data_IF_875220809675
#
_entry.id   IF_875220809675
#
_cell.length_a   1.000
_cell.length_b   1.000
_cell.length_c   1.000
_cell.angle_alpha   90.00
_cell.angle_beta   90.00
_cell.angle_gamma   90.00
#
_symmetry.space_group_name_H-M   'P 1'
#
loop_
_entity.id
_entity.type
_entity.pdbx_description
1 polymer ?
#
# COMPACT_ATOMS: atom_id res chain seq x y z
N UNK A 1 -4.41 -1.16 -10.88
CA UNK A 1 -3.55 -1.66 -12.29
C UNK A 1 -4.93 -2.62 -12.90
N UNK A 2 -4.97 -2.25 -14.39
CA UNK A 2 -5.83 -2.81 -15.26
C UNK A 2 -5.47 -3.95 -15.46
N UNK A 3 -6.53 -4.97 -14.88
CA UNK A 3 -6.39 -6.77 -14.79
C UNK A 3 -7.39 -7.27 -16.14
N UNK A 4 -6.68 -8.18 -16.83
CA UNK A 4 -7.42 -9.57 -17.59
C UNK A 4 -9.08 -9.75 -16.59
N UNK A 5 -9.20 -9.43 -15.40
CA UNK A 5 -10.82 -10.15 -15.08
C UNK A 5 -11.59 -9.12 -14.59
N UNK A 6 -11.00 -7.82 -14.86
CA UNK A 6 -11.22 -6.56 -14.17
C UNK A 6 -12.53 -6.60 -14.62
N UNK A 7 -13.69 -6.92 -15.77
CA UNK A 7 -15.19 -7.13 -16.31
C UNK A 7 -15.88 -8.11 -15.25
N UNK A 8 -15.05 -8.89 -14.23
CA UNK A 8 -15.61 -9.73 -13.66
C UNK A 8 -15.84 -8.98 -11.83
N UNK A 9 -14.52 -8.00 -11.64
CA UNK A 9 -14.85 -7.58 -10.21
C UNK A 9 -15.60 -6.19 -9.92
N UNK A 10 -16.12 -6.21 -8.47
CA UNK A 10 -16.69 -5.29 -8.63
C UNK A 10 -16.46 -3.67 -8.30
N UNK A 11 -17.10 -2.37 -8.67
CA UNK A 11 -16.63 -1.26 -8.81
C UNK A 11 -17.25 -0.32 -7.90
N UNK A 12 -17.05 0.32 -7.18
CA UNK A 12 -15.07 0.86 -7.23
C UNK A 12 -15.04 -0.08 -5.97
N UNK A 13 -13.64 -0.29 -6.24
CA UNK A 13 -13.03 -1.28 -5.69
C UNK A 13 -13.35 -0.57 -4.15
N UNK A 14 -13.49 -1.69 -2.89
CA UNK A 14 -14.14 -1.51 -1.75
C UNK A 14 -13.66 -2.27 -0.70
N UNK A 15 -12.52 -1.90 -0.58
CA UNK A 15 -11.72 -3.22 0.55
C UNK A 15 -11.00 -1.95 1.58
N UNK A 16 -10.52 -2.54 2.66
CA UNK A 16 -9.15 -2.39 3.62
C UNK A 16 -8.31 -2.68 2.67
N UNK A 17 -7.18 -1.24 2.62
CA UNK A 17 -6.08 -2.05 2.23
C UNK A 17 -4.97 -1.55 3.26
N UNK A 18 -3.91 -2.63 3.77
CA UNK A 18 -3.23 -2.47 4.49
C UNK A 18 -2.19 -2.65 3.92
N UNK A 19 -1.35 -1.84 4.46
CA UNK A 19 0.36 -1.28 4.07
C UNK A 19 1.26 -1.67 5.11
N UNK A 20 2.50 -2.32 4.90
CA UNK A 20 3.45 -2.72 5.76
C UNK A 20 4.92 -3.17 5.39
N UNK A 21 5.75 -2.30 6.33
CA UNK A 21 7.30 -2.32 6.16
C UNK A 21 7.61 -3.61 7.28
N UNK A 22 8.73 -4.32 6.61
CA UNK A 22 8.80 -5.46 7.82
C UNK A 22 9.81 -4.70 8.75
N UNK A 23 9.99 -5.80 9.40
CA UNK A 23 11.24 -5.64 10.02
C UNK A 23 11.58 -6.30 10.02
N UNK A 24 13.43 -6.90 9.78
CA UNK A 24 14.40 -7.67 8.69
C UNK A 24 14.53 -8.33 10.66
N UNK A 25 14.79 -8.43 11.62
CA UNK A 25 15.16 -8.43 12.91
C UNK A 25 14.24 -9.78 14.03
N UNK A 26 12.85 -10.06 13.51
CA UNK A 26 12.34 -10.28 13.77
C UNK A 26 11.13 -9.42 14.99
N UNK A 27 11.36 -7.85 14.76
CA UNK A 27 10.86 -6.87 15.62
C UNK A 27 9.83 -6.81 14.93
N UNK A 28 8.73 -5.61 15.74
CA UNK A 28 7.72 -5.30 15.07
C UNK A 28 7.54 -4.74 13.60
N UNK A 29 6.72 -4.90 13.05
CA UNK A 29 6.16 -4.57 11.70
C UNK A 29 5.30 -2.81 11.40
N UNK A 30 5.82 -2.17 10.84
CA UNK A 30 4.99 -1.02 10.69
C UNK A 30 3.66 -1.35 9.93
N UNK A 31 2.72 -0.89 10.42
CA UNK A 31 1.50 -1.27 9.85
C UNK A 31 0.70 -0.01 9.24
N UNK A 32 -0.40 0.57 8.38
CA UNK A 32 -0.96 1.25 8.15
C UNK A 32 -2.34 0.92 7.27
N UNK A 33 -3.29 0.71 7.58
CA UNK A 33 -4.57 0.57 7.13
C UNK A 33 -5.40 1.77 6.70
N UNK A 34 -6.21 1.95 5.58
CA UNK A 34 -7.37 2.39 4.87
C UNK A 34 -8.25 1.98 4.13
N UNK A 35 -9.01 2.72 4.26
CA UNK A 35 -10.33 2.15 3.56
C UNK A 35 -10.51 2.78 1.97
N UNK A 36 -10.39 2.06 0.92
CA UNK A 36 -10.42 2.71 -0.56
C UNK A 36 -12.00 3.39 -0.22
N UNK A 37 -11.92 4.67 -0.55
CA UNK A 37 -12.99 5.50 -0.68
C UNK A 37 -13.46 5.64 -2.05
N UNK A 38 -14.73 5.64 -2.06
CA UNK A 38 -15.45 5.03 -3.49
C UNK A 38 -15.84 6.15 -4.10
N UNK A 39 -15.09 7.29 -3.70
CA UNK A 39 -15.62 8.68 -4.74
C UNK A 39 -14.43 9.07 -5.23
N UNK A 40 -13.06 8.46 -4.57
CA UNK A 40 -11.69 8.90 -4.88
C UNK A 40 -11.68 7.95 -6.58
N UNK A 41 -10.84 9.06 -7.61
CA UNK A 41 -10.77 8.42 -9.04
C UNK A 41 -9.67 7.02 -8.59
N UNK A 42 -9.17 6.59 -7.62
CA UNK A 42 -7.81 5.71 -7.35
C UNK A 42 -8.84 4.17 -7.26
N UNK A 43 -9.44 4.66 -6.91
CA UNK A 43 -10.79 3.04 -6.62
C UNK A 43 -11.40 2.56 -7.66
N UNK A 44 -11.67 3.61 -8.82
CA UNK A 44 -12.94 3.55 -9.74
C UNK A 44 -11.94 2.36 -10.71
N UNK A 45 -12.85 1.37 -11.86
CA UNK A 45 -12.52 0.55 -12.47
C UNK A 45 -11.49 1.56 -13.84
N UNK A 46 -10.52 0.60 -14.01
CA UNK A 46 -9.33 1.25 -14.61
C UNK A 46 -9.52 1.53 -16.09
N UNK A 47 -9.12 2.98 -16.41
CA UNK A 47 -9.45 3.17 -18.07
C UNK A 47 -8.36 3.28 -19.02
N UNK A 48 -7.18 3.07 -17.98
CA UNK A 48 -5.61 2.90 -18.25
C UNK A 48 -4.78 2.20 -18.07
N UNK A 49 -3.64 1.82 -18.09
CA UNK A 49 -3.49 0.79 -17.17
C UNK A 49 -2.51 0.83 -16.07
N UNK A 50 -2.66 1.77 -15.35
CA UNK A 50 -2.61 2.13 -13.75
C UNK A 50 -3.53 3.40 -13.45
N UNK A 51 -4.40 3.38 -12.24
CA UNK A 51 -4.58 4.34 -11.58
C UNK A 51 -4.31 5.31 -10.86
N UNK A 52 -4.75 5.87 -10.84
CA UNK A 52 -3.75 6.83 -9.72
C UNK A 52 -3.71 6.49 -8.36
N UNK A 53 -2.23 7.14 -7.90
CA UNK A 53 -1.72 5.98 -6.59
C UNK A 53 -2.68 6.04 -5.51
N UNK A 54 -2.85 5.69 -4.15
CA UNK A 54 -3.27 6.37 -3.09
C UNK A 54 -2.67 5.54 -2.00
N UNK A 55 -2.07 6.25 -1.18
CA UNK A 55 -1.43 5.83 0.41
C UNK A 55 -1.59 6.45 1.16
N UNK A 56 -0.33 6.30 1.93
CA UNK A 56 -0.38 7.17 3.43
C UNK A 56 1.30 8.26 3.61
N UNK A 57 1.40 9.26 3.08
CA UNK A 57 2.23 10.10 2.62
C UNK A 57 3.40 10.40 4.04
N UNK A 58 2.97 10.08 5.11
CA UNK A 58 3.46 10.28 6.17
C UNK A 58 3.51 8.40 7.07
N UNK A 59 3.95 7.54 6.23
CA UNK A 59 3.24 6.00 6.32
C UNK A 59 4.91 5.84 7.53
N UNK A 60 6.02 6.44 6.99
CA UNK A 60 6.90 6.46 8.27
C UNK A 60 8.01 7.50 8.65
N UNK A 61 8.18 7.84 9.70
CA UNK A 61 9.26 9.11 9.83
C UNK A 61 10.46 8.15 9.73
N UNK A 62 11.34 9.47 8.74
CA UNK A 62 12.60 8.61 8.22
C UNK A 62 13.40 8.48 9.81
N UNK A 63 13.44 9.63 10.93
CA UNK A 63 13.94 9.18 11.82
C UNK A 63 13.70 7.54 12.19
N UNK A 64 12.58 6.66 12.31
CA UNK A 64 12.15 5.85 13.17
C UNK A 64 12.61 4.77 12.14
N UNK A 65 13.16 5.05 10.75
CA UNK A 65 13.63 3.84 9.65
C UNK A 65 15.51 3.08 10.26
N UNK A 66 15.71 3.39 11.07
CA UNK A 66 17.29 3.62 11.38
C UNK A 66 17.02 3.05 13.23
N UNK A 67 15.54 3.33 13.81
CA UNK A 67 15.35 2.59 15.25
C UNK A 67 15.34 1.10 15.25
N UNK A 68 15.19 0.34 13.88
CA UNK A 68 14.71 -1.23 13.91
C UNK A 68 15.07 -1.54 12.57
N UNK A 69 15.13 -2.73 12.48
CA UNK A 69 15.92 -3.20 11.19
C UNK A 69 14.93 -3.65 9.45
N UNK A 70 14.20 -2.19 9.77
CA UNK A 70 13.59 -2.30 8.40
C UNK A 70 14.76 -2.28 7.19
N UNK A 71 15.98 -1.75 7.47
CA UNK A 71 16.81 -2.02 6.39
C UNK A 71 17.63 -2.53 6.72
N UNK A 72 18.10 -3.98 6.22
CA UNK A 72 19.08 -4.56 5.90
C UNK A 72 19.71 -4.76 4.97
N UNK A 73 21.50 -4.86 4.45
CA UNK A 73 22.22 -4.92 3.59
C UNK A 73 21.57 -4.15 2.14
N UNK A 74 21.27 -2.93 2.36
CA UNK A 74 20.70 -1.65 1.45
C UNK A 74 19.69 -2.28 0.99
N UNK A 75 18.50 -3.55 1.29
CA UNK A 75 17.22 -3.80 1.34
C UNK A 75 16.33 -3.46 1.92
N UNK A 76 14.90 -3.35 1.52
CA UNK A 76 14.33 -3.19 2.58
C UNK A 76 12.91 -4.41 2.07
N UNK A 77 11.96 -4.94 3.54
CA UNK A 77 11.03 -5.80 2.85
C UNK A 77 9.90 -5.05 2.94
N UNK A 78 8.84 -5.28 2.38
CA UNK A 78 7.54 -4.90 2.19
C UNK A 78 6.17 -5.84 2.00
#
# INVERSE_FOLDING_TARGET
MRGDYDALQTWPFQKTITMMLLDQGNGDHMIDAFNSDPQSSSFQRPKSDMNIASGSPLFMPLGSLNNRQYIKDDVSSA
#
